data_IF_605717431914
#
_entry.id   IF_605717431914
#
_cell.length_a   1.000
_cell.length_b   1.000
_cell.length_c   1.000
_cell.angle_alpha   90.00
_cell.angle_beta   90.00
_cell.angle_gamma   90.00
#
_symmetry.space_group_name_H-M   'P 1'
#
loop_
_entity.id
_entity.type
_entity.pdbx_description
1 polymer ?
#
# COMPACT_ATOMS: atom_id res chain seq x y z
N UNK A 1 7.00 24.26 8.87
CA UNK A 1 8.26 22.77 8.94
C UNK A 1 7.95 21.64 8.40
N UNK A 2 8.25 21.11 7.86
CA UNK A 2 8.17 19.61 7.19
C UNK A 2 8.96 18.59 8.34
N UNK A 3 8.94 17.84 9.17
CA UNK A 3 9.87 16.98 9.46
C UNK A 3 10.19 15.73 8.58
N UNK A 4 11.53 16.55 8.41
CA UNK A 4 12.63 15.34 7.48
C UNK A 4 12.08 13.77 8.12
N UNK A 5 11.86 12.74 7.56
CA UNK A 5 11.49 11.44 7.66
C UNK A 5 12.92 10.68 7.96
N UNK A 6 13.22 10.78 9.43
CA UNK A 6 14.68 9.53 9.26
C UNK A 6 14.63 8.40 8.76
N UNK A 7 15.94 7.82 8.00
CA UNK A 7 15.78 6.89 7.28
C UNK A 7 16.23 5.26 8.39
N UNK A 8 15.03 4.49 8.27
CA UNK A 8 14.49 3.65 9.36
C UNK A 8 16.32 2.52 9.22
N UNK A 9 16.46 2.20 10.63
CA UNK A 9 17.84 1.50 11.10
C UNK A 9 17.46 -0.09 10.55
N UNK A 10 15.69 -0.19 10.83
CA UNK A 10 15.52 -1.88 10.72
C UNK A 10 14.26 -2.17 9.90
N UNK A 11 14.13 -3.07 9.27
CA UNK A 11 12.84 -3.68 8.51
C UNK A 11 11.71 -3.40 9.87
N UNK A 12 10.61 -2.54 9.38
CA UNK A 12 9.26 -2.48 10.26
C UNK A 12 8.93 -1.26 10.80
N UNK A 13 10.35 -0.46 10.94
CA UNK A 13 9.87 0.52 11.54
C UNK A 13 9.47 1.72 10.62
N UNK A 14 9.39 1.75 9.53
CA UNK A 14 8.36 2.87 8.48
C UNK A 14 7.85 2.12 7.31
N UNK A 15 6.61 1.97 7.25
CA UNK A 15 5.61 1.68 5.94
C UNK A 15 5.13 2.98 5.14
N UNK A 16 5.52 2.95 4.19
CA UNK A 16 4.32 3.81 3.07
C UNK A 16 3.37 3.18 2.17
N UNK A 17 2.01 3.58 2.72
CA UNK A 17 1.46 3.08 2.02
C UNK A 17 0.22 3.68 1.60
N UNK A 18 -0.28 3.13 0.20
CA UNK A 18 -0.80 4.31 -0.73
C UNK A 18 -2.47 2.66 -1.16
N UNK A 19 -3.35 4.13 -1.46
CA UNK A 19 -4.26 3.40 -2.24
C UNK A 19 -4.37 3.28 -3.38
N UNK A 20 -4.38 2.81 -4.39
CA UNK A 20 -4.76 2.54 -5.80
C UNK A 20 -6.06 2.30 -5.77
N UNK A 21 -7.27 2.99 -6.75
CA UNK A 21 -8.52 2.66 -6.82
C UNK A 21 -8.96 3.01 -8.20
N UNK A 22 -10.20 2.57 -8.48
CA UNK A 22 -10.58 2.71 -9.55
C UNK A 22 -9.92 2.13 -11.06
N UNK A 23 -9.53 0.67 -10.66
CA UNK A 23 -8.91 -0.10 -11.92
C UNK A 23 -10.23 -0.92 -12.18
N UNK A 24 -10.34 -1.34 -13.44
CA UNK A 24 -11.19 -2.31 -14.17
C UNK A 24 -11.09 -3.24 -13.51
N UNK A 25 -12.37 -3.90 -12.88
CA UNK A 25 -12.78 -5.23 -12.68
C UNK A 25 -11.38 -6.52 -12.76
N UNK A 26 -10.90 -7.42 -11.89
CA UNK A 26 -10.17 -8.26 -12.53
C UNK A 26 -10.33 -9.40 -11.69
N UNK A 27 -10.22 -10.44 -12.64
CA UNK A 27 -10.45 -12.08 -11.96
C UNK A 27 -11.60 -12.21 -11.68
N UNK A 28 -11.05 -13.96 -11.23
CA UNK A 28 -13.18 -14.26 -10.39
C UNK A 28 -13.63 -13.43 -9.71
N UNK A 29 -12.89 -13.10 -8.73
CA UNK A 29 -13.00 -11.92 -7.42
C UNK A 29 -13.64 -10.30 -7.85
N UNK A 30 -13.30 -10.32 -9.03
CA UNK A 30 -13.25 -8.58 -9.63
C UNK A 30 -13.04 -7.57 -8.65
N UNK A 31 -12.24 -7.86 -8.32
CA UNK A 31 -11.20 -6.84 -7.67
C UNK A 31 -11.45 -5.77 -8.27
N UNK A 32 -10.93 -4.54 -8.26
CA UNK A 32 -11.27 -2.97 -8.32
C UNK A 32 -10.73 -2.10 -8.13
N UNK A 33 -9.77 -2.63 -7.00
CA UNK A 33 -8.65 -1.74 -5.61
C UNK A 33 -7.29 -2.23 -5.66
N UNK A 34 -6.64 -1.65 -4.87
CA UNK A 34 -5.10 -1.72 -4.72
C UNK A 34 -4.07 -1.30 -3.69
N UNK A 35 -4.37 -1.63 -2.20
CA UNK A 35 -3.37 -1.31 -1.68
C UNK A 35 -2.27 -1.54 -1.89
N UNK A 36 -1.39 -0.60 -1.86
CA UNK A 36 -0.04 -0.73 -1.67
C UNK A 36 1.29 -0.56 -0.66
N UNK A 37 1.82 -1.67 0.19
CA UNK A 37 2.54 -0.88 1.02
C UNK A 37 4.42 -1.27 0.53
N UNK A 38 4.86 -0.46 0.69
CA UNK A 38 6.12 -0.08 0.61
C UNK A 38 7.10 -0.42 1.87
N UNK A 39 7.73 -1.12 2.50
CA UNK A 39 8.51 -1.31 3.59
C UNK A 39 10.00 -0.52 3.72
N UNK A 40 10.51 1.08 3.93
CA UNK A 40 10.95 1.74 3.80
C UNK A 40 12.46 1.11 3.92
N UNK A 41 12.83 0.16 4.83
CA UNK A 41 14.19 -0.40 4.56
C UNK A 41 14.35 -1.29 3.92
N UNK A 42 13.67 -2.04 3.75
CA UNK A 42 13.82 -3.13 2.73
C UNK A 42 13.38 -3.05 1.18
N UNK A 43 12.58 -1.60 1.04
CA UNK A 43 12.38 -0.89 -0.15
C UNK A 43 11.39 -1.92 -0.81
N UNK A 44 10.33 -2.97 -0.31
CA UNK A 44 9.91 -3.92 -0.63
C UNK A 44 8.62 -3.31 -1.05
N UNK A 45 7.56 -3.65 -2.01
CA UNK A 45 6.67 -3.76 -2.34
C UNK A 45 5.59 -4.70 -1.88
N UNK A 46 4.72 -4.68 -1.32
CA UNK A 46 3.38 -5.42 -1.17
C UNK A 46 2.04 -5.05 -1.49
N UNK A 47 1.69 -5.71 -2.83
CA UNK A 47 0.49 -5.17 -3.46
C UNK A 47 -0.85 -5.82 -2.77
N UNK A 48 -1.53 -5.33 -2.88
CA UNK A 48 -3.08 -6.39 -2.11
C UNK A 48 -4.19 -6.22 -2.91
N UNK A 49 -4.83 -7.26 -3.30
CA UNK A 49 -6.34 -6.86 -4.06
C UNK A 49 -7.49 -6.62 -3.29
N UNK A 50 -8.37 -5.56 -3.38
CA UNK A 50 -9.64 -5.45 -2.83
C UNK A 50 -10.35 -4.83 -3.52
N UNK A 51 -11.76 -4.70 -3.06
CA UNK A 51 -12.55 -4.16 -3.65
C UNK A 51 -12.90 -2.38 -3.48
N UNK A 52 -13.16 -1.71 -3.93
CA UNK A 52 -12.91 0.35 -3.79
C UNK A 52 -13.98 0.44 -2.76
N UNK A 53 -15.24 -0.11 -2.81
CA UNK A 53 -16.08 -0.04 -2.02
C UNK A 53 -16.10 -1.08 -0.81
N UNK A 54 -14.75 -1.21 -0.30
CA UNK A 54 -14.30 -2.44 0.89
C UNK A 54 -14.58 -1.15 2.11
N UNK A 55 -15.34 -1.60 3.54
CA UNK A 55 -15.29 -0.79 4.33
C UNK A 55 -13.85 -0.37 5.27
N UNK A 56 -13.81 0.25 5.92
CA UNK A 56 -12.59 0.33 6.84
C UNK A 56 -12.33 -1.46 7.75
N UNK A 57 -13.40 -1.80 7.92
CA UNK A 57 -13.22 -2.74 8.69
C UNK A 57 -12.60 -4.11 8.10
N UNK A 58 -12.99 -4.01 6.45
CA UNK A 58 -12.57 -4.95 5.32
C UNK A 58 -11.39 -5.18 5.57
N UNK A 59 -11.08 -3.47 5.04
CA UNK A 59 -9.54 -3.32 5.14
C UNK A 59 -8.44 -3.78 6.06
N UNK A 60 -9.01 -3.19 7.57
CA UNK A 60 -8.15 -3.68 8.48
C UNK A 60 -8.00 -5.06 8.54
N UNK A 61 -9.30 -5.79 8.40
CA UNK A 61 -8.69 -7.34 8.20
C UNK A 61 -7.81 -7.88 7.58
N UNK A 62 -7.96 -7.20 6.17
CA UNK A 62 -7.11 -8.00 5.04
C UNK A 62 -5.54 -7.14 5.60
N UNK A 63 -5.32 -6.01 5.86
CA UNK A 63 -3.88 -5.81 6.35
C UNK A 63 -3.75 -6.87 7.33
N UNK A 64 -4.29 -6.53 8.47
CA UNK A 64 -4.13 -7.56 9.64
C UNK A 64 -3.57 -9.45 8.77
N UNK A 65 -4.27 -10.14 8.03
CA UNK A 65 -4.15 -11.13 7.91
C UNK A 65 -2.79 -11.17 6.84
N UNK A 66 -2.91 -10.14 6.07
CA UNK A 66 -2.05 -10.39 5.04
C UNK A 66 -0.88 -9.41 4.99
N UNK A 67 -0.68 -8.76 5.53
CA UNK A 67 0.64 -7.85 6.25
C UNK A 67 0.86 -7.87 7.60
N UNK A 68 0.57 -7.97 8.16
CA UNK A 68 0.70 -7.97 9.92
C UNK A 68 1.04 -9.00 10.21
N UNK A 69 0.61 -10.03 9.88
CA UNK A 69 0.82 -11.54 10.30
C UNK A 69 1.91 -12.22 9.73
N UNK A 70 2.82 -11.46 8.78
CA UNK A 70 4.08 -11.86 7.99
C UNK A 70 5.15 -10.77 8.23
N UNK A 71 5.22 -9.73 8.72
CA UNK A 71 5.78 -8.83 9.10
C UNK A 71 5.69 -7.85 10.31
N UNK A 72 4.74 -8.12 11.45
CA UNK A 72 4.99 -7.86 12.33
C UNK A 72 3.91 -6.28 12.10
N UNK A 73 3.86 -5.79 13.32
CA UNK A 73 3.47 -4.05 13.28
C UNK A 73 4.30 -3.35 13.00
N UNK A 74 4.14 -1.71 12.48
CA UNK A 74 4.73 -1.19 11.58
C UNK A 74 4.99 -0.10 13.30
N UNK A 75 6.14 1.10 13.51
CA UNK A 75 6.15 1.87 14.03
C UNK A 75 5.34 3.14 13.73
N UNK A 76 5.75 3.25 12.56
CA UNK A 76 5.15 4.25 12.03
C UNK A 76 4.64 4.00 10.40
N UNK A 77 3.52 4.40 9.76
CA UNK A 77 2.74 3.86 9.08
C UNK A 77 2.29 5.66 8.17
N UNK A 78 2.61 5.93 7.19
CA UNK A 78 2.73 7.19 5.96
C UNK A 78 2.01 6.87 5.13
N UNK A 79 0.94 7.58 4.46
CA UNK A 79 -0.12 7.55 4.08
C UNK A 79 -1.01 8.28 3.78
N UNK A 80 -1.61 8.37 2.48
CA UNK A 80 -2.30 9.54 1.73
C UNK A 80 -3.16 9.50 3.02
N UNK A 81 -4.75 10.13 2.59
CA UNK A 81 -5.76 10.68 3.42
C UNK A 81 -7.01 9.73 2.59
N UNK A 82 -6.67 8.40 2.44
CA UNK A 82 -7.94 7.48 2.12
C UNK A 82 -8.98 7.57 2.90
N UNK A 83 -10.22 7.51 3.00
CA UNK A 83 -11.35 7.80 3.77
C UNK A 83 -10.96 6.37 4.91
N UNK A 84 -10.83 5.20 4.18
CA UNK A 84 -10.18 3.93 5.41
C UNK A 84 -9.14 4.07 6.30
N UNK A 85 -8.06 4.74 5.50
CA UNK A 85 -6.68 5.17 6.51
C UNK A 85 -7.50 6.37 7.32
N UNK A 86 -7.85 7.14 7.15
CA UNK A 86 -8.17 8.50 7.93
C UNK A 86 -9.32 8.30 8.88
N UNK A 87 -10.13 6.52 8.61
CA UNK A 87 -11.43 6.41 9.77
C UNK A 87 -11.08 6.09 11.50
N UNK A 88 -12.06 6.37 12.10
CA UNK A 88 -12.28 5.90 13.06
C UNK A 88 -11.66 4.98 14.00
N UNK A 89 -12.26 3.44 13.18
CA UNK A 89 -11.17 2.36 12.95
C UNK A 89 -10.06 2.02 13.12
N UNK A 90 -9.41 2.71 11.62
CA UNK A 90 -8.33 2.56 11.27
C UNK A 90 -7.12 3.48 12.57
N UNK A 91 -7.41 4.69 12.86
CA UNK A 91 -7.00 5.57 13.86
C UNK A 91 -7.04 4.96 15.66
N UNK A 92 -7.96 4.26 15.98
CA UNK A 92 -8.20 3.80 17.19
C UNK A 92 -7.04 2.39 17.27
N UNK A 93 -7.19 1.41 16.04
CA UNK A 93 -6.74 0.27 16.29
C UNK A 93 -5.14 0.44 16.00
N UNK A 94 -4.45 0.89 15.24
CA UNK A 94 -2.98 1.91 15.26
C UNK A 94 -2.85 2.68 16.74
N UNK A 95 -3.84 3.15 17.11
CA UNK A 95 -2.88 3.28 18.33
C UNK A 95 -3.20 2.59 19.72
N UNK A 96 -3.72 1.34 19.35
CA UNK A 96 -3.63 0.13 20.55
C UNK A 96 -2.42 -0.50 20.12
N UNK A 97 -2.28 -0.51 19.03
CA UNK A 97 -1.06 -0.87 18.65
C UNK A 97 0.21 -0.54 19.10
N UNK A 98 0.03 0.93 19.34
CA UNK A 98 1.40 1.73 19.22
C UNK A 98 1.62 2.12 18.16
N UNK A 99 1.24 1.98 17.00
CA UNK A 99 1.73 2.46 15.68
C UNK A 99 1.59 4.02 15.95
N UNK A 100 2.52 4.58 15.14
CA UNK A 100 2.13 6.45 14.62
C UNK A 100 1.41 6.28 13.25
N UNK A 101 0.50 7.12 12.96
CA UNK A 101 0.23 7.14 11.88
C UNK A 101 0.42 8.70 11.04
N UNK A 102 0.80 9.07 10.32
CA UNK A 102 1.02 9.55 9.71
C UNK A 102 0.60 10.36 8.19
N UNK A 103 0.35 10.90 8.38
CA UNK A 103 -0.88 11.20 6.66
C UNK A 103 -0.48 12.29 5.82
N UNK A 104 0.00 12.28 4.66
CA UNK A 104 0.40 12.73 3.55
C UNK A 104 -0.18 14.30 3.18
N UNK A 105 0.03 15.25 3.46
CA UNK A 105 -0.84 16.23 2.71
C UNK A 105 -1.17 16.72 1.37
N UNK A 106 -0.13 16.03 0.61
CA UNK A 106 0.02 16.42 -0.75
C UNK A 106 1.40 15.53 -1.26
N UNK A 107 0.97 15.03 -2.43
CA UNK A 107 1.90 14.05 -3.18
C UNK A 107 3.41 15.05 -3.09
N UNK A 108 4.43 14.93 -2.31
CA UNK A 108 5.72 15.47 -2.25
C UNK A 108 6.84 14.67 -2.29
N UNK A 109 7.35 14.13 -3.69
CA UNK A 109 8.40 13.52 -4.24
C UNK A 109 9.37 13.68 -3.15
N UNK A 110 9.69 14.72 -2.93
CA UNK A 110 11.15 15.36 -2.16
C UNK A 110 11.40 14.17 -1.13
N UNK A 111 10.51 14.82 0.10
CA UNK A 111 10.56 14.00 1.65
C UNK A 111 10.70 12.39 1.82
N UNK A 112 10.33 11.35 0.79
CA UNK A 112 10.22 10.18 0.79
C UNK A 112 10.64 8.91 0.04
N UNK A 113 11.90 9.65 -1.18
CA UNK A 113 12.84 9.43 -1.84
C UNK A 113 12.71 7.80 -2.33
N UNK A 114 12.91 6.96 -2.07
CA UNK A 114 12.73 5.62 -2.76
C UNK A 114 12.01 4.53 -2.69
N UNK A 115 11.37 4.67 -1.66
CA UNK A 115 9.74 4.07 -0.63
C UNK A 115 9.01 4.85 -1.51
N UNK A 116 8.93 6.58 -2.00
CA UNK A 116 7.75 6.94 -2.43
C UNK A 116 7.80 6.64 -4.29
N UNK A 117 9.21 6.78 -4.92
CA UNK A 117 9.56 6.21 -6.17
C UNK A 117 8.65 5.11 -6.36
N UNK A 118 9.06 3.97 -5.29
CA UNK A 118 8.58 2.32 -5.61
C UNK A 118 7.16 2.04 -5.60
N UNK A 119 5.91 3.38 -5.07
CA UNK A 119 5.32 3.45 -4.57
C UNK A 119 4.14 3.53 -6.15
N UNK A 120 4.88 4.66 -6.47
CA UNK A 120 4.18 5.49 -7.57
C UNK A 120 4.87 4.11 -8.85
N UNK A 121 5.62 3.98 -9.11
CA UNK A 121 6.33 2.50 -9.71
C UNK A 121 5.53 1.67 -9.99
N UNK A 122 4.84 1.10 -8.60
CA UNK A 122 3.99 0.41 -8.50
C UNK A 122 2.39 0.61 -9.25
N UNK A 123 2.09 1.78 -8.20
CA UNK A 123 0.72 2.22 -8.94
C UNK A 123 0.61 2.34 -10.91
N UNK A 124 1.71 3.09 -11.53
CA UNK A 124 1.86 2.76 -12.64
C UNK A 124 1.72 1.63 -13.61
N UNK A 125 2.67 0.63 -12.96
CA UNK A 125 2.50 -0.41 -13.40
C UNK A 125 0.69 -1.32 -13.32
N UNK A 126 1.13 -1.02 -12.39
CA UNK A 126 -0.35 -1.76 -11.79
C UNK A 126 -1.58 -1.22 -12.85
N UNK A 127 -1.72 0.07 -13.07
CA UNK A 127 -2.39 1.12 -14.08
C UNK A 127 -2.62 0.50 -15.23
N UNK A 128 -1.20 0.28 -15.36
CA UNK A 128 -1.04 -0.36 -17.23
C UNK A 128 -1.67 -1.75 -17.62
N UNK A 129 -1.42 -2.50 -16.23
CA UNK A 129 -1.45 -4.30 -16.52
C UNK A 129 -3.07 -4.07 -16.58
N UNK A 130 -3.73 -3.56 -15.77
CA UNK A 130 -4.91 -3.23 -15.82
C UNK A 130 -5.63 -2.78 -17.18
N UNK A 131 -5.21 -1.54 -17.85
CA UNK A 131 -5.63 -1.37 -18.92
C UNK A 131 -4.99 -1.79 -20.17
N UNK A 132 -4.09 -2.27 -20.68
CA UNK A 132 -3.69 -3.03 -21.56
C UNK A 132 -4.29 -4.78 -21.09
N UNK A 133 -4.85 -5.39 -20.22
CA UNK A 133 -5.26 -6.49 -20.57
C UNK A 133 -3.96 -7.69 -20.63
N UNK A 134 -2.77 -7.51 -19.79
CA UNK A 134 -1.45 -8.44 -19.82
C UNK A 134 -2.37 -9.66 -19.46
N UNK A 135 -2.26 -10.44 -20.62
CA UNK A 135 -3.09 -12.23 -19.80
C UNK A 135 -1.86 -12.47 -19.55
N UNK A 136 -1.13 -13.42 -18.65
CA UNK A 136 -0.36 -14.42 -17.87
C UNK A 136 -1.01 -15.35 -18.58
N UNK A 137 0.17 -15.40 -19.68
CA UNK A 137 0.64 -17.13 -20.70
C UNK A 137 1.18 -18.16 -19.58
N UNK A 138 0.04 -18.70 -19.17
CA UNK A 138 0.71 -20.07 -18.07
C UNK A 138 1.33 -19.67 -17.11
N UNK A 139 1.74 -20.57 -16.07
CA UNK A 139 2.56 -20.51 -14.82
C UNK A 139 4.16 -20.47 -14.71
N UNK A 140 4.56 -20.63 -15.95
CA UNK A 140 6.10 -20.76 -15.99
C UNK A 140 6.75 -20.01 -17.33
N UNK A 141 6.85 -19.24 -17.51
CA UNK A 141 7.40 -18.20 -18.29
C UNK A 141 7.30 -17.24 -18.84
N UNK A 142 8.57 -15.93 -18.98
CA UNK A 142 8.46 -14.89 -19.76
C UNK A 142 9.02 -15.39 -20.86
N UNK A 143 7.67 -14.93 -22.30
CA UNK A 143 8.02 -14.93 -23.68
C UNK A 143 7.56 -13.59 -23.82
N UNK A 144 8.58 -13.01 -24.86
CA UNK A 144 8.14 -11.91 -25.81
C UNK A 144 7.75 -11.88 -26.94
N UNK A 145 6.56 -11.96 -27.47
CA UNK A 145 6.30 -11.49 -28.81
C UNK A 145 6.76 -9.89 -29.31
#
# INVERSE_FOLDING_TARGET
MMSQIQEPKSPWEIAHMYWETALPPGGDSSYNACPVRVDRYRKNPMVLSCHKDDIAMDTAIMIWNKVTSHTGLFQTIISDRDPKLTSALWTNLNNLFGTKLSFSTAYHPQAYGLSERMIQTSGDIIRRFCAYGLEFKEPDGFTHD
#
